data_IF_567365045173
#
_entry.id   IF_567365045173
#
_cell.length_a   1.000
_cell.length_b   1.000
_cell.length_c   1.000
_cell.angle_alpha   90.00
_cell.angle_beta   90.00
_cell.angle_gamma   90.00
#
_symmetry.space_group_name_H-M   'P 1'
#
loop_
_entity.id
_entity.type
_entity.pdbx_description
1 polymer ?
#
# COMPACT_ATOMS: atom_id res chain seq x y z
N UNK A 1 11.90 20.00 -12.05
CA UNK A 1 13.63 19.69 -11.68
C UNK A 1 13.55 18.73 -12.88
N UNK A 2 15.10 18.77 -13.82
CA UNK A 2 15.06 17.37 -14.78
C UNK A 2 14.39 16.34 -14.08
N UNK A 3 13.66 15.37 -15.02
CA UNK A 3 12.89 14.28 -15.10
C UNK A 3 13.40 12.74 -15.40
N UNK A 4 14.82 12.57 -15.15
CA UNK A 4 16.06 11.60 -15.46
C UNK A 4 15.90 10.80 -14.57
N UNK A 5 15.40 10.62 -13.87
CA UNK A 5 15.59 9.30 -12.42
C UNK A 5 16.69 9.67 -11.58
N UNK A 6 17.58 10.97 -12.00
CA UNK A 6 18.97 10.42 -11.24
C UNK A 6 18.67 10.69 -9.42
N UNK A 7 17.95 11.33 -9.11
CA UNK A 7 17.48 11.69 -7.56
C UNK A 7 16.10 11.85 -7.24
N UNK A 8 15.93 11.60 -5.88
CA UNK A 8 14.31 11.36 -5.41
C UNK A 8 14.21 12.76 -5.37
N UNK A 9 12.65 12.99 -5.32
CA UNK A 9 12.34 14.34 -5.20
C UNK A 9 12.11 15.25 -3.72
N UNK A 10 13.01 16.30 -3.83
CA UNK A 10 12.97 16.94 -2.26
C UNK A 10 11.87 17.45 -1.66
N UNK A 11 10.60 17.60 -2.99
CA UNK A 11 9.58 18.28 -2.75
C UNK A 11 8.49 16.93 -2.88
N UNK A 12 7.29 17.10 -1.50
CA UNK A 12 6.37 16.14 -1.93
C UNK A 12 4.87 16.69 -2.09
N UNK A 13 4.71 18.18 -2.85
CA UNK A 13 3.74 18.89 -3.72
C UNK A 13 4.61 18.59 -5.00
N UNK A 14 2.88 18.38 -5.73
CA UNK A 14 2.94 17.78 -6.82
C UNK A 14 1.53 18.82 -7.40
N UNK A 15 1.79 19.48 -8.84
CA UNK A 15 0.84 19.89 -9.60
C UNK A 15 -0.54 19.25 -10.17
N UNK A 16 -1.28 19.36 -10.55
CA UNK A 16 -2.13 18.55 -11.81
C UNK A 16 -2.13 18.48 -13.14
N UNK A 17 -1.92 17.59 -13.80
CA UNK A 17 -1.06 17.54 -14.79
C UNK A 17 1.01 17.38 -15.03
N UNK A 18 1.32 17.20 -13.71
CA UNK A 18 2.62 16.80 -13.33
C UNK A 18 2.33 15.18 -13.45
N UNK A 19 3.56 14.48 -13.51
CA UNK A 19 4.10 13.16 -13.24
C UNK A 19 4.66 12.62 -12.13
N UNK A 20 4.04 11.72 -11.14
CA UNK A 20 4.28 10.92 -10.13
C UNK A 20 5.58 10.11 -10.40
N UNK A 21 6.56 10.38 -10.66
CA UNK A 21 7.63 9.39 -10.57
C UNK A 21 8.13 8.22 -9.25
N UNK A 22 7.55 6.97 -9.90
CA UNK A 22 7.53 6.04 -8.76
C UNK A 22 8.51 4.98 -8.87
N UNK A 23 9.84 4.59 -8.26
CA UNK A 23 10.38 3.53 -8.48
C UNK A 23 10.17 2.83 -7.20
N UNK A 24 9.87 1.41 -7.41
CA UNK A 24 10.10 0.62 -6.69
C UNK A 24 11.65 -0.25 -6.53
N UNK A 25 12.40 -0.55 -5.60
CA UNK A 25 13.37 -1.19 -5.19
C UNK A 25 13.43 -2.20 -4.38
N UNK A 26 14.55 -3.52 -4.55
CA UNK A 26 14.42 -4.51 -3.69
C UNK A 26 16.08 -4.48 -3.28
N UNK A 27 16.84 -4.06 -1.95
CA UNK A 27 17.81 -3.68 -1.66
C UNK A 27 18.75 -5.29 -1.85
N UNK A 28 19.76 -5.55 -3.49
CA UNK A 28 20.23 -6.38 -3.37
C UNK A 28 21.35 -6.97 -2.44
N UNK A 29 20.68 -8.13 -1.48
CA UNK A 29 21.37 -8.60 -0.74
C UNK A 29 22.46 -9.59 -1.08
N UNK A 30 22.86 -10.69 0.07
CA UNK A 30 23.11 -12.35 -0.33
C UNK A 30 22.84 -13.26 -0.75
N UNK A 31 21.51 -12.84 -1.48
CA UNK A 31 20.15 -13.76 -2.23
C UNK A 31 20.56 -14.10 -3.50
N UNK A 32 19.20 -14.79 -4.32
CA UNK A 32 19.79 -15.56 -5.78
C UNK A 32 19.23 -13.93 -6.53
N UNK A 33 19.65 -13.71 -7.89
CA UNK A 33 19.41 -12.72 -7.81
C UNK A 33 18.05 -12.87 -8.48
N UNK A 34 16.94 -11.63 -7.93
CA UNK A 34 15.75 -11.60 -8.08
C UNK A 34 15.17 -10.60 -9.13
N UNK A 35 13.97 -10.50 -10.09
CA UNK A 35 12.76 -9.47 -10.63
C UNK A 35 12.10 -9.45 -9.55
N UNK A 36 11.51 -7.80 -9.23
CA UNK A 36 11.10 -7.12 -8.79
C UNK A 36 9.34 -6.84 -9.74
N UNK A 37 7.91 -7.19 -9.21
CA UNK A 37 7.49 -6.41 -9.77
C UNK A 37 6.20 -5.72 -8.29
N UNK A 38 5.60 -5.57 -9.37
CA UNK A 38 4.00 -4.17 -8.55
C UNK A 38 3.20 -5.52 -8.55
N UNK A 39 2.30 -5.79 -7.65
CA UNK A 39 1.51 -6.95 -7.58
C UNK A 39 -0.20 -5.69 -7.60
N UNK A 40 -0.01 -4.61 -6.69
CA UNK A 40 -1.17 -3.83 -6.77
C UNK A 40 -0.63 -2.79 -6.50
N UNK A 41 -0.93 -1.55 -6.55
CA UNK A 41 -1.14 -0.03 -5.60
C UNK A 41 -2.41 0.89 -5.69
N UNK A 42 -2.52 0.83 -4.56
CA UNK A 42 -4.03 1.99 -4.56
C UNK A 42 -3.57 3.18 -3.56
N UNK A 43 -4.12 3.91 -4.09
CA UNK A 43 -4.38 5.29 -3.63
C UNK A 43 -5.53 5.24 -2.27
N UNK A 44 -4.98 6.05 -1.40
CA UNK A 44 -6.51 6.25 -0.02
C UNK A 44 -5.51 8.28 0.58
N UNK A 45 -6.77 8.65 1.32
CA UNK A 45 -6.77 9.65 1.89
C UNK A 45 -6.22 9.82 3.31
N UNK A 46 -5.63 8.49 3.66
CA UNK A 46 -4.85 7.98 4.97
C UNK A 46 -4.19 6.51 4.59
N UNK A 47 -3.13 6.42 5.77
CA UNK A 47 -2.35 5.41 5.69
C UNK A 47 -2.40 3.89 5.06
N UNK A 48 -3.85 4.37 5.98
CA UNK A 48 -4.73 2.50 5.61
C UNK A 48 -4.99 2.63 5.22
N UNK A 49 -4.26 1.63 3.56
CA UNK A 49 -5.02 1.15 2.44
C UNK A 49 -6.21 0.92 2.50
N UNK A 50 -7.30 0.26 3.24
CA UNK A 50 -8.47 -0.12 3.51
C UNK A 50 -9.29 1.48 3.92
N UNK A 51 -8.71 2.21 3.59
CA UNK A 51 -9.40 3.54 3.87
C UNK A 51 -10.36 3.73 2.57
N UNK A 52 -11.39 4.81 2.99
CA UNK A 52 -12.26 5.49 1.49
C UNK A 52 -11.83 6.63 1.75
N UNK A 53 -12.15 7.61 0.74
CA UNK A 53 -11.98 6.75 -0.70
C UNK A 53 -11.00 5.79 -1.39
N UNK A 54 -11.02 5.27 -2.16
CA UNK A 54 -9.50 4.02 -2.65
C UNK A 54 -9.53 4.20 -3.94
N UNK A 55 -8.21 4.31 -4.89
CA UNK A 55 -8.18 4.56 -6.02
C UNK A 55 -7.19 3.34 -6.52
N UNK A 56 -7.37 2.90 -7.32
CA UNK A 56 -6.53 1.69 -8.39
C UNK A 56 -5.54 2.34 -9.21
N UNK A 57 -3.90 2.10 -8.93
CA UNK A 57 -3.25 2.68 -9.52
C UNK A 57 -2.68 0.99 -10.44
N UNK A 58 -2.89 0.43 -9.77
CA UNK A 58 -1.97 -1.09 -10.39
C UNK A 58 -2.96 -2.13 -9.97
N UNK A 59 -3.65 -3.00 -10.20
CA UNK A 59 -4.46 -4.50 -10.03
C UNK A 59 -4.01 -5.35 -10.77
N UNK A 60 -4.56 -6.37 -10.28
CA UNK A 60 -4.64 -7.59 -11.44
C UNK A 60 -3.19 -8.59 -11.37
N UNK A 61 -2.61 -8.19 -10.16
CA UNK A 61 -1.19 -8.66 -10.40
C UNK A 61 -0.12 -8.30 -11.26
N UNK A 62 -0.17 -6.96 -11.70
CA UNK A 62 0.67 -5.89 -12.35
C UNK A 62 0.07 -5.20 -13.33
N UNK A 63 -1.17 -5.13 -13.75
CA UNK A 63 -1.86 -4.56 -14.21
C UNK A 63 -1.79 -2.92 -14.09
N UNK A 64 -1.22 -1.79 -15.33
CA UNK A 64 -1.41 -0.45 -14.39
C UNK A 64 -2.34 0.31 -15.13
N UNK A 65 -3.48 0.01 -14.17
CA UNK A 65 -5.18 0.04 -14.55
C UNK A 65 -5.64 1.51 -14.73
N UNK A 66 -4.68 2.49 -14.35
CA UNK A 66 -4.75 4.01 -14.54
C UNK A 66 -4.60 4.29 -15.60
N UNK A 67 -3.29 3.90 -16.66
CA UNK A 67 -3.14 4.70 -18.18
C UNK A 67 -3.88 3.83 -18.83
N UNK A 68 -4.82 2.84 -18.72
CA UNK A 68 -5.91 2.63 -19.44
C UNK A 68 -6.76 3.14 -19.74
N UNK A 69 -7.41 4.66 -19.07
CA UNK A 69 -8.27 5.47 -19.11
C UNK A 69 -7.21 6.85 -19.63
N UNK A 70 -8.49 6.63 -20.70
CA UNK A 70 -8.37 7.95 -22.00
C UNK A 70 -7.42 8.99 -21.60
N UNK A 71 -7.42 9.98 -20.48
CA UNK A 71 -6.76 11.16 -19.93
C UNK A 71 -5.61 11.29 -19.39
N UNK A 72 -5.09 9.67 -18.98
CA UNK A 72 -3.95 9.57 -18.42
C UNK A 72 -2.36 9.18 -19.37
N UNK A 73 -1.05 9.63 -18.72
CA UNK A 73 -0.08 8.96 -19.57
C UNK A 73 0.57 8.13 -18.49
N UNK A 74 0.17 7.67 -17.99
CA UNK A 74 0.60 6.66 -16.59
C UNK A 74 0.90 5.64 -17.34
N UNK A 75 2.43 5.09 -17.03
CA UNK A 75 3.24 3.69 -17.42
C UNK A 75 3.95 3.01 -16.79
N UNK A 76 4.14 1.79 -16.68
CA UNK A 76 5.54 1.35 -16.51
C UNK A 76 6.70 2.12 -17.27
N UNK A 77 7.63 2.04 -17.02
CA UNK A 77 9.03 2.40 -18.01
C UNK A 77 10.09 0.89 -18.23
N UNK A 78 10.12 0.81 -19.43
CA UNK A 78 10.80 -0.08 -20.21
C UNK A 78 11.76 0.27 -21.27
N UNK A 79 13.14 -0.44 -21.17
CA UNK A 79 13.61 -1.30 -20.17
C UNK A 79 13.67 -0.86 -18.81
N UNK A 80 14.31 -2.17 -17.91
CA UNK A 80 14.45 -1.71 -16.40
C UNK A 80 15.43 -1.29 -16.63
N UNK A 81 16.05 -0.42 -15.24
CA UNK A 81 17.58 -0.35 -14.98
C UNK A 81 18.04 -1.58 -14.84
N UNK A 82 17.68 -1.95 -13.86
CA UNK A 82 17.85 -3.95 -12.99
C UNK A 82 16.78 -4.44 -13.10
N UNK A 83 17.03 -5.75 -12.58
CA UNK A 83 16.15 -6.83 -12.16
C UNK A 83 15.31 -6.23 -11.32
N UNK A 84 15.86 -6.14 -10.02
CA UNK A 84 15.45 -5.72 -8.66
C UNK A 84 14.99 -4.24 -8.48
N UNK A 85 14.81 -3.35 -9.36
CA UNK A 85 13.99 -2.18 -10.23
C UNK A 85 13.19 -2.30 -10.70
N UNK A 86 12.39 -1.63 -10.61
CA UNK A 86 10.89 -1.34 -11.33
C UNK A 86 10.10 0.27 -10.90
N UNK A 87 10.33 0.72 -12.00
CA UNK A 87 9.91 2.53 -12.70
C UNK A 87 8.58 3.00 -13.24
N UNK A 88 7.34 3.76 -12.98
CA UNK A 88 6.18 3.81 -13.44
C UNK A 88 6.14 5.38 -13.44
N UNK A 89 5.45 5.59 -14.05
CA UNK A 89 4.75 6.86 -13.61
C UNK A 89 3.10 6.70 -13.54
N UNK A 90 2.37 7.87 -12.74
CA UNK A 90 1.41 7.86 -12.50
C UNK A 90 1.10 9.52 -12.49
N UNK A 91 -0.22 9.70 -13.27
CA UNK A 91 -0.45 11.48 -13.43
C UNK A 91 -0.68 11.82 -12.08
N UNK A 92 -0.68 13.13 -12.06
CA UNK A 92 -0.88 13.71 -10.64
C UNK A 92 -2.44 14.11 -10.60
N UNK A 93 -3.12 13.61 -8.97
CA UNK A 93 -4.84 13.58 -9.02
C UNK A 93 -5.21 14.30 -7.67
N UNK A 94 -5.85 14.74 -7.66
CA UNK A 94 -6.44 14.29 -6.00
C UNK A 94 -8.01 13.48 -5.84
N UNK A 95 -8.48 13.22 -5.03
CA UNK A 95 -9.68 13.30 -4.54
C UNK A 95 -10.92 13.67 -5.05
N UNK A 96 -11.48 14.54 -6.04
CA UNK A 96 -12.64 15.04 -6.06
C UNK A 96 -13.98 15.86 -4.28
N UNK A 97 -13.64 17.17 -3.81
CA UNK A 97 -14.29 17.05 -2.17
C UNK A 97 -13.04 16.69 -1.51
N UNK A 98 -11.88 16.55 -1.42
CA UNK A 98 -10.75 16.37 -0.49
C UNK A 98 -10.30 17.63 -1.10
N UNK A 99 -10.44 18.86 0.06
CA UNK A 99 -9.26 20.44 0.16
C UNK A 99 -7.87 20.62 0.64
N UNK A 100 -7.97 18.94 1.28
CA UNK A 100 -6.20 18.78 1.64
C UNK A 100 -5.46 18.58 0.84
N UNK A 101 -5.89 17.77 -0.26
CA UNK A 101 -4.97 17.55 -1.95
C UNK A 101 -3.91 16.95 -0.99
N UNK A 102 -4.04 15.49 -0.44
CA UNK A 102 -2.85 14.80 -0.09
C UNK A 102 -3.62 13.26 -0.17
N UNK A 103 -2.88 12.59 -0.70
CA UNK A 103 -2.77 11.27 -1.15
C UNK A 103 -1.44 10.68 -0.47
N UNK A 104 -2.06 9.28 0.30
CA UNK A 104 -0.78 7.91 0.47
C UNK A 104 -1.20 7.13 -0.30
N UNK A 105 -0.11 6.58 -1.32
CA UNK A 105 -0.28 5.47 -2.17
C UNK A 105 0.34 4.23 -1.58
N UNK A 106 0.17 3.40 -1.23
CA UNK A 106 0.33 1.79 -1.00
C UNK A 106 0.15 0.63 -1.75
N UNK A 107 1.31 0.38 -1.96
CA UNK A 107 1.61 -0.79 -3.11
C UNK A 107 2.05 -1.97 -2.27
N UNK A 108 1.65 -3.55 -2.73
CA UNK A 108 2.16 -4.48 -2.85
C UNK A 108 3.27 -5.39 -3.63
N UNK A 109 4.38 -4.87 -3.53
CA UNK A 109 5.72 -5.44 -3.85
C UNK A 109 6.12 -7.35 -4.07
N UNK A 110 6.31 -7.78 -4.98
CA UNK A 110 6.47 -9.53 -5.00
C UNK A 110 7.89 -9.76 -5.76
N UNK A 111 8.33 -10.31 -5.27
CA UNK A 111 9.63 -11.45 -6.58
C UNK A 111 9.26 -12.68 -6.62
N UNK A 112 10.14 -12.70 -8.04
CA UNK A 112 10.40 -13.73 -8.67
C UNK A 112 12.36 -14.00 -9.03
N UNK A 113 12.68 -15.21 -8.79
CA UNK A 113 14.37 -15.55 -9.81
C UNK A 113 14.10 -14.50 -10.49
N UNK A 114 15.11 -14.26 -11.07
CA UNK A 114 15.43 -13.81 -12.99
C UNK A 114 15.55 -14.50 -13.95
N UNK A 115 15.48 -15.64 -13.34
CA UNK A 115 15.75 -17.28 -14.51
C UNK A 115 14.12 -17.34 -15.00
N UNK A 116 13.22 -17.30 -13.65
CA UNK A 116 11.39 -17.72 -14.01
C UNK A 116 11.36 -16.27 -14.79
N UNK A 117 10.66 -17.17 -15.85
CA UNK A 117 9.99 -16.11 -16.77
C UNK A 117 8.97 -15.38 -16.38
N UNK A 118 8.87 -14.15 -16.98
CA UNK A 118 7.48 -13.67 -16.98
C UNK A 118 6.23 -14.40 -17.05
N UNK A 119 5.01 -14.03 -16.49
CA UNK A 119 4.08 -14.69 -16.73
C UNK A 119 2.84 -14.32 -16.43
N UNK A 120 1.19 -14.42 -16.14
CA UNK A 120 0.42 -13.54 -15.83
C UNK A 120 -0.27 -13.50 -14.44
N UNK A 121 1.12 -14.20 -13.66
CA UNK A 121 0.66 -14.02 -12.18
C UNK A 121 1.77 -12.90 -11.86
N UNK A 122 3.30 -12.76 -12.64
CA UNK A 122 4.23 -11.86 -12.27
C UNK A 122 4.70 -11.42 -13.32
N UNK A 123 4.22 -10.00 -13.42
CA UNK A 123 3.93 -9.30 -14.80
C UNK A 123 4.14 -7.74 -14.33
N UNK A 124 4.90 -6.59 -14.87
CA UNK A 124 4.24 -5.24 -15.34
C UNK A 124 4.06 -5.32 -16.74
N UNK A 125 2.92 -4.63 -16.73
CA UNK A 125 1.95 -4.30 -18.17
C UNK A 125 1.12 -2.94 -17.83
N UNK A 126 2.00 -2.01 -18.91
CA UNK A 126 1.33 -0.67 -19.08
C UNK A 126 -0.12 -1.08 -20.79
N UNK A 127 -0.88 0.09 -20.36
CA UNK A 127 -1.55 0.00 -21.79
C UNK A 127 -1.35 0.64 -22.78
N UNK A 128 -0.75 0.28 -24.07
CA UNK A 128 -0.68 1.66 -25.41
C UNK A 128 -1.43 1.76 -25.95
N UNK A 129 -2.12 3.06 -25.81
CA UNK A 129 -2.98 3.91 -26.13
C UNK A 129 -2.86 4.07 -28.24
N UNK A 130 -1.79 4.13 -28.51
CA UNK A 130 -1.38 3.60 -29.90
C UNK A 130 -1.83 2.31 -30.76
N UNK A 131 -1.75 1.48 -30.05
CA UNK A 131 -1.61 0.06 -30.26
C UNK A 131 -3.28 -0.15 -29.66
N UNK A 132 -3.70 0.35 -28.68
CA UNK A 132 -4.80 -0.15 -28.05
C UNK A 132 -4.78 -1.87 -27.57
N UNK A 133 -3.40 -1.72 -26.84
CA UNK A 133 -3.11 -3.18 -26.49
C UNK A 133 -2.14 -3.04 -25.38
N UNK A 134 -2.38 -4.19 -24.21
CA UNK A 134 -1.58 -4.08 -23.14
C UNK A 134 -0.09 -4.67 -23.94
N UNK A 135 0.98 -3.87 -23.39
CA UNK A 135 2.56 -4.55 -23.01
C UNK A 135 3.11 -4.78 -22.20
N UNK A 136 3.89 -5.89 -21.91
CA UNK A 136 4.42 -6.07 -20.71
C UNK A 136 5.71 -5.40 -20.93
N UNK A 137 6.40 -5.25 -19.63
CA UNK A 137 7.97 -4.06 -19.64
C UNK A 137 8.89 -5.39 -20.29
N UNK A 138 8.67 -7.15 -19.73
CA UNK A 138 9.61 -7.92 -20.29
C UNK A 138 8.95 -9.87 -20.25
N UNK A 139 8.87 -10.18 -20.86
CA UNK A 139 8.51 -11.22 -21.25
C UNK A 139 7.18 -11.17 -22.45
N UNK A 140 6.83 -12.40 -23.02
CA UNK A 140 5.83 -11.98 -24.12
C UNK A 140 4.60 -11.73 -23.66
N UNK A 141 3.59 -10.98 -24.92
CA UNK A 141 2.50 -9.99 -24.88
C UNK A 141 1.20 -10.49 -24.20
N UNK A 142 1.28 -12.04 -24.57
CA UNK A 142 0.01 -12.59 -23.95
C UNK A 142 0.06 -12.65 -22.47
N UNK A 143 1.37 -12.80 -22.01
CA UNK A 143 0.94 -12.25 -20.22
C UNK A 143 0.04 -11.49 -19.09
N UNK A 144 0.10 -10.13 -20.74
CA UNK A 144 -1.06 -9.06 -20.21
C UNK A 144 -2.61 -8.78 -20.66
N UNK A 145 -2.59 -10.00 -21.73
CA UNK A 145 -4.22 -10.51 -22.41
C UNK A 145 -5.23 -10.39 -21.06
N UNK A 146 -4.53 -11.15 -20.00
CA UNK A 146 -5.98 -10.92 -18.24
C UNK A 146 -6.32 -9.82 -18.59
N UNK A 147 -5.38 -8.63 -18.09
CA UNK A 147 -5.47 -6.92 -17.44
C UNK A 147 -6.92 -6.36 -18.34
N UNK A 148 -6.79 -6.82 -20.28
CA UNK A 148 -8.14 -6.54 -20.65
C UNK A 148 -9.23 -6.90 -19.61
N UNK A 149 -9.36 -8.46 -20.01
CA UNK A 149 -10.64 -9.04 -19.32
C UNK A 149 -10.56 -9.08 -17.83
N UNK A 150 -9.97 -7.86 -17.27
CA UNK A 150 -10.13 -8.05 -15.38
C UNK A 150 -10.21 -9.54 -15.15
N UNK A 151 -9.36 -10.69 -15.62
CA UNK A 151 -9.26 -11.78 -14.75
C UNK A 151 -8.26 -12.25 -14.93
N UNK A 152 -6.64 -12.30 -14.42
CA UNK A 152 -5.53 -12.31 -13.84
C UNK A 152 -5.33 -13.65 -13.00
N UNK A 153 -4.63 -14.54 -13.32
CA UNK A 153 -4.65 -15.56 -11.94
C UNK A 153 -4.11 -15.03 -10.62
N UNK A 154 -4.41 -15.02 -9.78
CA UNK A 154 -3.71 -14.88 -8.00
C UNK A 154 -2.68 -16.01 -7.71
N UNK A 155 -1.90 -15.66 -7.46
CA UNK A 155 -0.84 -15.96 -6.24
C UNK A 155 -1.46 -17.51 -5.95
N UNK A 156 -1.51 -18.91 -5.69
CA UNK A 156 -2.54 -19.62 -4.89
C UNK A 156 -3.52 -20.25 -5.66
N UNK A 157 -3.64 -19.77 -7.02
CA UNK A 157 -5.13 -20.44 -7.51
C UNK A 157 -6.47 -20.05 -7.51
N UNK A 158 -6.82 -18.82 -6.38
CA UNK A 158 -7.48 -18.50 -6.25
C UNK A 158 -7.85 -17.32 -7.08
N UNK A 159 -8.89 -17.18 -8.20
CA UNK A 159 -9.54 -15.75 -8.78
C UNK A 159 -10.16 -14.90 -7.73
N UNK A 160 -10.11 -13.80 -7.34
CA UNK A 160 -10.52 -12.63 -7.03
C UNK A 160 -11.80 -12.58 -8.16
N UNK A 161 -13.01 -13.18 -7.22
CA UNK A 161 -14.24 -12.02 -7.69
C UNK A 161 -14.25 -11.14 -8.23
N UNK A 162 -14.38 -10.44 -10.08
CA UNK A 162 -14.03 -9.27 -10.05
C UNK A 162 -14.96 -7.93 -9.06
N UNK A 163 -14.63 -7.22 -8.25
CA UNK A 163 -15.00 -6.11 -7.69
C UNK A 163 -16.00 -5.56 -8.89
N UNK A 164 -17.28 -5.18 -8.50
CA UNK A 164 -17.99 -4.93 -9.80
C UNK A 164 -17.94 -3.33 -10.25
N UNK A 165 -16.91 -2.76 -9.02
CA UNK A 165 -16.17 -1.20 -9.53
C UNK A 165 -15.32 -1.45 -10.80
N UNK A 166 -14.58 -2.73 -11.05
CA UNK A 166 -13.47 -2.90 -12.34
C UNK A 166 -14.17 -3.61 -13.61
N UNK A 167 -15.76 -3.23 -13.55
CA UNK A 167 -16.26 -3.68 -14.81
C UNK A 167 -16.30 -2.59 -15.23
N UNK A 168 -15.48 -1.87 -16.39
CA UNK A 168 -15.61 -0.72 -16.45
C UNK A 168 -16.43 0.35 -16.84
N UNK A 169 -17.60 0.07 -15.93
CA UNK A 169 -18.56 1.58 -16.17
C UNK A 169 -17.99 3.17 -15.77
N UNK A 170 -17.91 4.33 -16.38
CA UNK A 170 -17.30 5.03 -16.17
C UNK A 170 -18.03 6.66 -15.39
N UNK A 171 -18.36 5.81 -13.92
CA UNK A 171 -18.88 6.69 -13.24
C UNK A 171 -18.07 6.40 -11.76
N UNK A 172 -17.82 7.24 -11.08
CA UNK A 172 -17.62 7.00 -9.61
C UNK A 172 -16.68 6.40 -8.88
N UNK A 173 -15.16 6.78 -9.33
CA UNK A 173 -14.88 8.11 -8.41
C UNK A 173 -14.19 8.84 -8.98
N UNK A 174 -14.41 9.96 -8.79
CA UNK A 174 -14.29 11.25 -9.66
C UNK A 174 -12.74 11.69 -9.19
N UNK A 175 -11.55 11.45 -9.41
CA UNK A 175 -10.29 12.63 -9.73
C UNK A 175 -10.89 13.44 -10.33
N UNK A 176 -9.80 14.69 -10.12
CA UNK A 176 -10.03 15.54 -10.90
C UNK A 176 -8.69 15.78 -11.47
N UNK A 177 -9.06 15.36 -12.79
CA UNK A 177 -7.90 16.22 -13.56
C UNK A 177 -8.10 17.46 -14.20
N UNK A 178 -6.85 17.93 -14.26
CA UNK A 178 -7.35 19.53 -14.71
C UNK A 178 -7.68 19.88 -16.03
N UNK A 179 -8.99 19.83 -16.85
CA UNK A 179 -9.73 19.33 -18.04
C UNK A 179 -9.26 20.63 -19.01
N UNK A 180 -8.43 20.50 -20.06
CA UNK A 180 -8.15 21.65 -20.59
C UNK A 180 -9.13 22.40 -21.68
N UNK A 181 -10.43 22.90 -20.87
CA UNK A 181 -11.21 23.75 -21.63
C UNK A 181 -11.84 24.66 -20.17
N UNK A 182 -11.01 25.83 -20.57
CA UNK A 182 -12.30 26.90 -19.49
C UNK A 182 -11.39 28.02 -19.75
N UNK A 183 -12.24 28.78 -20.40
CA UNK A 183 -11.12 30.69 -20.71
C UNK A 183 -10.61 30.73 -19.98
N UNK A 184 -9.54 31.13 -20.29
CA UNK A 184 -8.32 31.77 -19.58
C UNK A 184 -9.20 33.69 -19.12
N UNK A 185 -9.62 33.73 -17.79
CA UNK A 185 -9.76 34.92 -17.81
C UNK A 185 -8.84 35.71 -16.97
N UNK A 186 -7.70 36.15 -17.33
CA UNK A 186 -6.64 36.75 -17.34
C UNK A 186 -6.90 38.08 -16.35
N UNK A 187 -7.35 38.34 -15.03
CA UNK A 187 -7.62 38.93 -13.70
C UNK A 187 -6.15 39.74 -13.18
N UNK A 188 -5.80 40.59 -14.29
CA UNK A 188 -4.13 41.41 -13.39
C UNK A 188 -4.28 41.73 -12.14
N UNK A 189 -3.58 41.28 -11.64
CA UNK A 189 -3.39 41.28 -9.90
C UNK A 189 -2.47 42.19 -9.95
N UNK A 190 -2.03 43.27 -9.48
CA UNK A 190 -1.00 44.13 -9.65
C UNK A 190 0.17 44.34 -8.23
N UNK A 191 1.11 43.63 -7.73
CA UNK A 191 1.62 43.61 -6.30
C UNK A 191 2.23 45.32 -6.36
N UNK A 192 1.63 45.68 -5.46
CA UNK A 192 2.09 47.52 -4.48
C UNK A 192 3.26 46.73 -3.69
N UNK A 193 3.94 47.76 -3.61
CA UNK A 193 5.10 48.05 -2.49
C UNK A 193 6.10 46.78 -2.10
N UNK A 194 7.62 47.35 -2.51
CA UNK A 194 8.39 46.84 -2.17
C UNK A 194 8.55 47.28 -0.47
N UNK A 195 9.41 46.24 0.09
CA UNK A 195 9.60 46.63 1.79
C UNK A 195 10.68 45.52 2.36
N UNK A 196 11.59 46.53 3.30
CA UNK A 196 12.63 46.53 3.39
C UNK A 196 12.71 44.99 4.13
N UNK A 197 14.31 44.24 4.05
CA UNK A 197 14.51 43.31 4.78
C UNK A 197 14.99 43.27 6.39
N UNK A 198 14.46 42.25 7.30
CA UNK A 198 15.10 41.72 8.18
C UNK A 198 14.43 40.33 8.32
N UNK A 199 15.67 39.59 9.19
CA UNK A 199 15.39 38.16 10.30
C UNK A 199 14.10 37.54 9.51
N UNK A 200 14.48 36.37 9.12
CA UNK A 200 14.05 34.90 9.00
C UNK A 200 15.14 34.36 10.55
N UNK A 201 14.51 33.77 11.36
CA UNK A 201 15.61 33.06 12.26
C UNK A 201 15.65 31.55 11.74
N UNK A 202 16.91 31.00 12.46
CA UNK A 202 17.10 28.98 12.71
C UNK A 202 15.58 28.80 13.22
N UNK A 203 14.82 27.84 12.79
CA UNK A 203 14.20 27.00 13.06
C UNK A 203 14.29 25.93 13.34
N UNK A 204 15.32 25.82 14.69
CA UNK A 204 16.06 24.68 15.38
C UNK A 204 15.14 23.12 15.67
N UNK A 205 15.64 22.29 14.63
CA UNK A 205 14.30 20.94 14.47
C UNK A 205 14.69 19.91 16.02
N UNK A 206 14.33 20.69 17.41
CA UNK A 206 14.18 19.97 18.59
C UNK A 206 12.98 20.54 18.98
N UNK A 207 11.95 20.04 18.61
CA UNK A 207 10.52 19.86 19.81
C UNK A 207 9.61 18.31 18.70
N UNK A 208 10.05 17.45 18.61
CA UNK A 208 8.40 16.47 18.95
C UNK A 208 9.08 15.04 19.76
N UNK A 209 9.86 15.16 20.70
CA UNK A 209 10.51 13.87 21.15
C UNK A 209 9.42 13.49 22.34
N UNK A 210 7.84 14.76 22.47
CA UNK A 210 7.82 14.12 23.90
C UNK A 210 6.27 13.41 23.65
N UNK A 211 5.27 13.32 22.64
CA UNK A 211 4.20 12.20 22.38
C UNK A 211 4.57 10.90 22.25
N UNK A 212 5.78 10.53 22.30
CA UNK A 212 6.06 8.77 21.77
C UNK A 212 5.50 8.30 23.10
N UNK A 213 5.17 8.95 24.16
CA UNK A 213 5.57 8.40 25.77
C UNK A 213 4.23 7.86 26.02
N UNK A 214 2.70 8.22 25.98
CA UNK A 214 1.65 8.47 26.54
C UNK A 214 1.13 7.09 25.73
N UNK A 215 1.59 6.79 24.45
CA UNK A 215 0.36 5.37 23.58
C UNK A 215 1.55 3.65 23.94
N UNK A 216 2.19 3.50 24.85
CA UNK A 216 2.29 2.20 24.79
C UNK A 216 1.91 1.28 26.24
N UNK A 217 0.72 1.88 26.78
CA UNK A 217 0.67 1.48 28.48
C UNK A 217 -0.85 0.52 27.88
N UNK A 218 -1.16 0.44 26.54
CA UNK A 218 -2.67 -0.07 26.62
C UNK A 218 -2.45 -1.20 25.11
N UNK A 219 -1.19 -2.20 25.52
CA UNK A 219 -0.99 -3.73 24.77
C UNK A 219 -0.57 -4.65 25.59
N UNK A 220 -0.77 -4.26 26.96
CA UNK A 220 -0.33 -5.20 27.94
C UNK A 220 -1.37 -5.34 29.81
N UNK A 221 -2.83 -5.89 28.69
CA UNK A 221 -4.02 -5.86 30.10
C UNK A 221 -4.33 -7.27 29.79
N UNK A 222 -4.81 -7.44 28.45
CA UNK A 222 -5.80 -8.87 28.29
C UNK A 222 -5.18 -10.02 27.98
N UNK A 223 -3.26 -10.09 28.22
CA UNK A 223 -2.89 -11.63 27.69
C UNK A 223 -2.51 -11.73 29.47
N UNK A 224 -2.17 -10.48 30.75
CA UNK A 224 -1.83 -10.66 31.68
C UNK A 224 -3.43 -11.25 32.56
N UNK A 225 -4.08 -10.71 32.27
CA UNK A 225 -5.71 -10.96 32.99
C UNK A 225 -5.92 -12.78 32.52
N UNK A 226 -5.81 -13.50 31.23
CA UNK A 226 -6.07 -14.67 30.91
C UNK A 226 -4.67 -15.36 31.62
N UNK A 227 -3.06 -15.14 31.57
CA UNK A 227 -2.34 -15.79 32.58
C UNK A 227 -3.10 -15.77 33.89
N UNK A 228 -3.50 -14.73 34.75
CA UNK A 228 -4.06 -14.64 35.87
C UNK A 228 -5.11 -15.64 36.17
N UNK A 229 -6.16 -15.84 35.17
CA UNK A 229 -6.94 -16.85 35.39
C UNK A 229 -7.02 -18.40 35.42
N UNK A 230 -5.70 -18.57 34.58
CA UNK A 230 -5.42 -19.67 34.12
C UNK A 230 -4.65 -20.63 35.63
N UNK A 231 -3.70 -19.77 36.07
CA UNK A 231 -3.07 -19.70 37.26
C UNK A 231 -4.41 -20.27 38.40
N UNK A 232 -4.99 -18.87 38.22
CA UNK A 232 -6.23 -19.19 39.47
C UNK A 232 -7.03 -20.49 39.35
N UNK A 233 -7.61 -21.05 38.29
CA UNK A 233 -8.55 -22.29 37.70
C UNK A 233 -7.61 -23.50 38.15
N UNK A 234 -5.96 -23.30 37.84
CA UNK A 234 -5.21 -24.60 38.00
C UNK A 234 -4.93 -24.91 39.71
N UNK A 235 -4.69 -23.56 40.50
CA UNK A 235 -4.75 -23.61 41.98
C UNK A 235 -6.31 -24.54 42.20
N UNK A 236 -7.15 -23.80 41.77
CA UNK A 236 -8.41 -24.32 42.09
C UNK A 236 -8.73 -25.77 41.68
N UNK A 237 -7.93 -26.22 41.15
CA UNK A 237 -8.17 -27.62 40.57
C UNK A 237 -7.16 -28.56 41.59
N UNK A 238 -6.15 -28.10 41.75
CA UNK A 238 -5.27 -28.98 42.47
C UNK A 238 -5.45 -28.82 44.02
N UNK A 239 -6.26 -28.02 44.55
CA UNK A 239 -6.72 -27.85 45.38
C UNK A 239 -8.11 -28.78 46.31
N UNK A 240 -9.09 -28.67 44.85
CA UNK A 240 -9.77 -29.78 45.00
C UNK A 240 -9.66 -31.04 45.25
N UNK A 241 -8.67 -31.29 44.04
CA UNK A 241 -7.83 -33.12 43.82
C UNK A 241 -7.14 -33.14 45.48
N UNK A 242 -6.65 -32.30 45.75
CA UNK A 242 -6.09 -33.06 47.65
C UNK A 242 -6.96 -32.75 48.29
N UNK A 243 -8.39 -32.11 48.44
CA UNK A 243 -9.21 -32.18 49.51
C UNK A 243 -9.93 -33.84 48.76
N UNK A 244 -9.83 -33.99 47.77
CA UNK A 244 -10.84 -35.32 47.20
C UNK A 244 -9.48 -36.86 47.52
N UNK A 245 -8.45 -36.23 47.83
CA UNK A 245 -7.69 -37.75 47.85
C UNK A 245 -6.98 -37.66 49.41
N UNK A 246 -7.38 -36.19 50.28
CA UNK A 246 -7.43 -36.10 51.64
C UNK A 246 -9.19 -37.27 52.24
N UNK A 247 -9.82 -36.56 51.69
CA UNK A 247 -11.50 -37.42 51.93
C UNK A 247 -11.69 -39.21 51.87
N UNK A 248 -10.82 -39.62 50.49
CA UNK A 248 -10.54 -40.96 50.42
C UNK A 248 -9.42 -41.41 51.03
N UNK A 249 -8.69 -40.73 52.00
CA UNK A 249 -7.75 -41.53 53.11
C UNK A 249 -8.84 -41.07 54.43
N UNK A 250 -9.62 -40.30 54.30
CA UNK A 250 -10.72 -40.05 55.89
C UNK A 250 -11.57 -41.23 56.19
N UNK A 251 -11.95 -41.67 54.47
CA UNK A 251 -12.99 -42.90 55.27
C UNK A 251 -12.68 -44.14 55.41
N UNK A 252 -11.53 -44.98 55.77
CA UNK A 252 -11.06 -45.63 56.11
C UNK A 252 -10.92 -45.74 57.77
N UNK A 253 -12.71 -46.10 58.61
CA UNK A 253 -12.07 -46.82 59.78
C UNK A 253 -11.20 -47.69 60.15
N UNK A 254 -10.96 -47.79 61.09
CA UNK A 254 -10.17 -49.30 61.19
C UNK A 254 -10.89 -50.02 61.88
N UNK A 255 -11.33 -51.58 61.41
CA UNK A 255 -11.55 -52.79 61.59
C UNK A 255 -11.60 -52.79 63.11
N UNK A 256 -12.27 -53.55 63.66
CA UNK A 256 -12.63 -54.18 65.12
C UNK A 256 -12.10 -55.21 64.82
N UNK A 257 -11.41 -56.03 65.67
CA UNK A 257 -11.14 -57.78 65.60
C UNK A 257 -12.17 -58.36 66.35
N UNK A 258 -12.07 -59.62 66.65
CA UNK A 258 -13.20 -60.49 67.19
C UNK A 258 -12.81 -60.74 68.66
#
# INVERSE_FOLDING_TARGET
LPDDWSSERQSNGFQLGESLHLQADVAAGNHIPLRLFVDDCVATLSPDRNSSPRYALVDLSGCLVDGRLDDTTSAFISPRPRQETLQFTVDAFRFAGDERSLIYITCHLKVSPVDQAPNPSNKACSFNKASSLWAPVEGTGDICSCCETGNCPLYGGYSRRPNPAARWPGRRLRRDLSSKQGRALCSRYEPPGQGDHRGWDNWDAERSLADASHLKDKLSSSTVSLVAVLIAATVLCLTALGLFLVCRKCSCPPGVPL
#
